data_IF_917473213495
#
_entry.id   IF_917473213495
#
_cell.length_a   1.000
_cell.length_b   1.000
_cell.length_c   1.000
_cell.angle_alpha   90.00
_cell.angle_beta   90.00
_cell.angle_gamma   90.00
#
_symmetry.space_group_name_H-M   'P 1'
#
loop_
_entity.id
_entity.type
_entity.pdbx_description
1 polymer ?
#
# COMPACT_ATOMS: atom_id res chain seq x y z
N UNK A 1 24.84 -5.47 38.26
CA UNK A 1 23.89 -4.77 37.32
C UNK A 1 23.18 -3.90 36.43
N UNK A 2 23.37 -4.62 34.83
CA UNK A 2 23.78 -3.84 34.01
C UNK A 2 21.88 -3.51 33.30
N UNK A 3 21.88 -2.38 33.51
CA UNK A 3 20.51 -1.76 33.09
C UNK A 3 20.18 -1.96 31.40
N UNK A 4 19.19 -2.92 30.87
CA UNK A 4 19.09 -3.05 29.40
C UNK A 4 18.63 -2.03 28.87
N UNK A 5 19.64 -1.45 27.72
CA UNK A 5 18.85 -0.40 26.80
C UNK A 5 17.74 0.11 26.28
N UNK A 6 16.79 0.97 25.74
CA UNK A 6 15.92 0.48 25.49
C UNK A 6 15.82 -0.04 24.35
N UNK A 7 15.26 -0.87 23.64
CA UNK A 7 14.86 -1.32 22.38
C UNK A 7 14.07 -0.57 21.72
N UNK A 8 14.39 0.20 20.65
CA UNK A 8 14.15 1.22 19.94
C UNK A 8 13.56 0.61 18.66
N UNK A 9 12.44 0.06 18.79
CA UNK A 9 11.06 0.05 17.66
C UNK A 9 10.48 1.24 17.23
N UNK A 10 10.83 2.08 17.18
CA UNK A 10 10.40 3.58 16.38
C UNK A 10 11.14 3.46 15.32
N UNK A 11 10.79 2.60 14.27
CA UNK A 11 11.22 2.28 13.02
C UNK A 11 9.76 3.28 12.35
N UNK A 12 9.85 4.83 12.56
CA UNK A 12 8.62 5.12 11.73
C UNK A 12 9.07 4.74 9.95
N UNK A 13 7.71 4.73 9.64
CA UNK A 13 7.32 4.43 7.86
C UNK A 13 8.47 5.16 7.42
N UNK A 14 8.72 4.84 5.80
CA UNK A 14 9.71 5.25 5.91
C UNK A 14 8.54 6.94 4.98
N UNK A 15 9.41 8.11 4.31
CA UNK A 15 8.42 9.04 3.90
C UNK A 15 9.08 9.45 2.54
N UNK A 16 7.89 9.03 1.34
CA UNK A 16 7.88 9.17 0.39
C UNK A 16 7.24 10.54 -0.45
N UNK A 17 7.33 11.47 0.08
CA UNK A 17 6.77 12.58 -0.33
C UNK A 17 7.47 13.40 -1.51
N UNK A 18 8.50 13.09 -1.01
CA UNK A 18 9.57 14.06 -1.74
C UNK A 18 8.98 13.36 -3.60
N UNK A 19 9.27 12.31 -3.70
CA UNK A 19 9.11 11.34 -4.73
C UNK A 19 8.34 11.64 -5.34
N UNK A 20 7.16 11.18 -4.86
CA UNK A 20 5.68 11.21 -5.03
C UNK A 20 5.02 12.96 -5.80
N UNK A 21 5.56 13.93 -5.02
CA UNK A 21 4.74 15.32 -4.95
C UNK A 21 4.79 15.42 -6.33
N UNK A 22 6.00 15.43 -6.85
CA UNK A 22 6.38 15.63 -8.45
C UNK A 22 5.85 14.87 -9.11
N UNK A 23 4.69 14.22 -9.24
CA UNK A 23 4.53 12.82 -10.42
C UNK A 23 2.50 13.03 -9.74
N UNK A 24 2.53 13.49 -8.55
CA UNK A 24 0.70 12.95 -8.33
C UNK A 24 -0.06 13.50 -9.17
N UNK A 25 0.65 14.83 -9.60
CA UNK A 25 -0.23 15.90 -10.16
C UNK A 25 -0.88 15.85 -11.47
N UNK A 26 -0.37 14.49 -12.34
CA UNK A 26 -0.71 14.26 -13.53
C UNK A 26 -1.37 13.32 -14.11
N UNK A 27 -1.63 12.19 -12.63
CA UNK A 27 -2.37 10.95 -12.99
C UNK A 27 -3.10 10.65 -12.73
N UNK A 28 -3.95 9.37 -13.55
CA UNK A 28 -5.37 8.60 -13.39
C UNK A 28 -5.42 7.81 -12.22
N UNK A 29 -6.11 7.81 -11.50
CA UNK A 29 -6.34 6.50 -10.31
C UNK A 29 -6.47 4.93 -11.20
N UNK A 30 -5.99 4.11 -10.75
CA UNK A 30 -5.57 2.72 -11.12
C UNK A 30 -6.96 1.87 -10.56
N UNK A 31 -7.55 2.35 -8.99
CA UNK A 31 -8.57 2.00 -8.81
C UNK A 31 -9.03 2.61 -7.80
N UNK A 32 -10.34 2.64 -7.42
CA UNK A 32 -11.51 3.80 -6.65
C UNK A 32 -12.11 2.38 -5.65
N UNK A 33 -11.99 2.77 -4.66
CA UNK A 33 -12.53 1.14 -3.57
C UNK A 33 -13.21 2.73 -2.60
N UNK A 34 -14.02 1.91 -1.48
CA UNK A 34 -14.75 2.59 -0.71
C UNK A 34 -14.58 3.11 0.32
N UNK A 35 -13.06 2.75 0.54
CA UNK A 35 -11.95 3.83 1.74
C UNK A 35 -10.75 4.67 1.02
N UNK A 36 -11.05 4.12 0.14
CA UNK A 36 -9.42 5.39 -0.75
C UNK A 36 -9.45 5.13 -2.30
N UNK A 37 -8.74 5.73 -2.82
CA UNK A 37 -7.91 5.53 -4.55
C UNK A 37 -6.61 5.18 -4.28
N UNK A 38 -6.31 4.18 -5.00
CA UNK A 38 -5.33 3.97 -5.84
C UNK A 38 -4.50 4.76 -6.60
N UNK A 39 -3.23 4.92 -6.55
CA UNK A 39 -2.87 5.72 -8.18
C UNK A 39 -1.44 4.99 -7.75
N UNK A 40 -0.89 3.97 -9.57
CA UNK A 40 0.56 3.58 -9.68
C UNK A 40 1.67 4.88 -9.90
N UNK A 41 2.59 4.62 -8.94
CA UNK A 41 3.59 5.68 -9.21
C UNK A 41 4.78 4.93 -9.61
N UNK A 42 5.87 5.72 -9.91
CA UNK A 42 7.12 5.42 -10.44
C UNK A 42 8.21 6.19 -9.50
N UNK A 43 8.55 5.68 -8.49
CA UNK A 43 9.72 5.97 -8.01
C UNK A 43 11.37 6.50 -8.65
N UNK A 44 11.96 6.82 -8.64
CA UNK A 44 13.25 7.20 -9.14
C UNK A 44 14.07 7.23 -7.99
N UNK A 45 15.19 6.65 -7.74
CA UNK A 45 16.23 6.22 -6.60
C UNK A 45 17.77 6.56 -7.72
N UNK A 46 18.40 7.07 -7.24
CA UNK A 46 19.57 7.36 -7.87
C UNK A 46 20.10 6.33 -8.71
N UNK A 47 19.69 4.72 -8.48
CA UNK A 47 20.10 4.25 -9.29
C UNK A 47 19.39 2.94 -10.05
N UNK A 48 18.15 2.82 -9.45
CA UNK A 48 16.75 2.35 -9.99
C UNK A 48 15.74 3.08 -10.40
N UNK A 49 14.30 2.64 -10.74
CA UNK A 49 13.37 2.82 -10.49
C UNK A 49 12.58 2.10 -10.07
N UNK A 50 11.37 2.42 -8.88
CA UNK A 50 10.66 1.38 -8.86
C UNK A 50 8.77 1.94 -8.73
N UNK A 51 8.05 0.96 -9.14
CA UNK A 51 6.49 0.94 -9.44
C UNK A 51 6.10 0.91 -7.79
N UNK A 52 5.18 1.41 -7.47
CA UNK A 52 4.66 1.88 -5.99
C UNK A 52 3.45 1.81 -6.56
N UNK A 53 2.23 1.28 -5.43
CA UNK A 53 0.70 2.06 -5.45
C UNK A 53 0.58 2.47 -3.74
N UNK A 54 0.62 3.76 -4.59
CA UNK A 54 -0.39 5.15 -3.46
C UNK A 54 -1.34 5.22 -3.48
N UNK A 55 -1.92 4.70 -1.94
CA UNK A 55 -3.06 5.02 -1.78
C UNK A 55 -3.92 5.62 -0.60
N UNK A 56 -4.70 6.69 -1.24
CA UNK A 56 -5.28 7.83 -0.52
C UNK A 56 -6.47 7.64 -0.16
N UNK A 57 -6.72 8.13 1.00
CA UNK A 57 -8.04 8.09 1.60
C UNK A 57 -8.83 9.14 1.41
N UNK A 58 -10.24 8.52 0.80
CA UNK A 58 -11.56 9.38 0.52
C UNK A 58 -11.83 9.93 2.21
N UNK A 59 -12.20 11.16 1.24
CA UNK A 59 -12.85 12.37 2.54
C UNK A 59 -14.26 12.30 1.92
N UNK A 60 -15.30 11.40 2.97
CA UNK A 60 -16.66 11.52 2.59
C UNK A 60 -17.40 12.30 2.97
N UNK A 61 -18.20 13.01 2.63
CA UNK A 61 -19.27 13.97 3.92
C UNK A 61 -19.68 13.37 4.92
N UNK A 62 -20.18 12.23 4.62
CA UNK A 62 -20.73 10.99 5.84
C UNK A 62 -19.73 10.34 6.71
N UNK A 63 -18.71 10.67 7.05
CA UNK A 63 -17.73 10.47 8.05
C UNK A 63 -16.66 11.60 8.18
N UNK A 64 -16.66 11.82 9.34
CA UNK A 64 -15.87 12.59 10.74
C UNK A 64 -14.79 12.51 10.32
N UNK A 65 -13.92 13.61 9.99
CA UNK A 65 -12.11 13.47 9.72
C UNK A 65 -11.61 12.31 10.99
N UNK A 66 -12.35 12.47 12.08
CA UNK A 66 -11.80 11.62 13.31
C UNK A 66 -12.07 10.47 13.21
N UNK A 67 -13.02 10.14 12.65
CA UNK A 67 -13.39 9.00 11.57
C UNK A 67 -12.88 7.93 10.48
N UNK A 68 -12.41 9.07 10.13
CA UNK A 68 -11.45 8.71 8.81
C UNK A 68 -9.80 8.27 9.20
N UNK A 69 -9.50 9.14 10.20
CA UNK A 69 -7.71 9.32 10.40
C UNK A 69 -8.24 7.89 11.82
N UNK A 70 -9.29 7.42 12.45
CA UNK A 70 -9.08 6.05 12.84
C UNK A 70 -9.18 5.55 12.08
N UNK A 71 -9.49 4.80 10.73
CA UNK A 71 -9.68 4.50 10.11
C UNK A 71 -8.12 4.06 9.07
N UNK A 72 -7.96 4.62 8.93
CA UNK A 72 -5.85 5.47 8.25
C UNK A 72 -5.69 4.39 9.57
N UNK A 73 -5.20 4.96 9.98
CA UNK A 73 -4.26 4.79 12.13
C UNK A 73 -4.28 3.20 11.94
N UNK A 74 -5.32 2.90 11.95
CA UNK A 74 -5.58 1.16 12.31
C UNK A 74 -5.04 0.47 10.88
N UNK A 75 -5.51 1.17 9.96
CA UNK A 75 -4.96 0.34 8.60
C UNK A 75 -3.54 0.17 8.25
N UNK A 76 -2.81 1.50 8.64
CA UNK A 76 -1.10 1.70 8.64
C UNK A 76 -0.85 0.82 9.66
N UNK A 77 -0.93 0.54 11.16
CA UNK A 77 -0.42 -0.19 11.98
C UNK A 77 -0.88 -1.32 11.74
N UNK A 78 -1.86 -2.35 11.60
CA UNK A 78 -1.88 -2.74 11.50
C UNK A 78 -0.94 -3.64 9.85
N UNK A 79 -0.93 -2.95 9.09
CA UNK A 79 -0.44 -3.35 7.97
C UNK A 79 1.15 -3.48 7.77
N UNK A 80 1.51 -2.49 8.63
CA UNK A 80 2.77 -2.44 9.55
C UNK A 80 3.92 -3.65 10.51
N UNK A 81 2.56 -4.31 10.94
CA UNK A 81 2.60 -5.24 11.60
C UNK A 81 3.01 -6.94 10.51
N UNK A 82 2.68 -6.80 9.29
CA UNK A 82 2.12 -8.00 8.45
C UNK A 82 3.69 -8.24 8.05
N UNK A 83 4.41 -9.12 8.41
CA UNK A 83 5.44 -9.46 7.58
C UNK A 83 5.76 -11.10 6.93
N UNK A 84 4.70 -10.66 5.63
CA UNK A 84 4.64 -12.35 5.14
C UNK A 84 5.27 -12.45 3.59
N UNK A 85 5.80 -13.65 3.33
CA UNK A 85 5.76 -13.55 1.41
C UNK A 85 4.68 -12.87 0.52
N UNK A 86 3.43 -13.70 0.98
CA UNK A 86 2.10 -13.15 0.36
C UNK A 86 1.75 -12.14 0.65
N UNK A 87 1.81 -11.69 1.45
CA UNK A 87 1.25 -10.05 1.86
C UNK A 87 2.10 -9.17 1.25
N UNK A 88 1.37 -7.65 0.44
CA UNK A 88 2.28 -6.87 0.24
C UNK A 88 2.68 -5.87 1.08
N UNK A 89 4.55 -5.57 1.09
CA UNK A 89 4.63 -4.88 2.17
C UNK A 89 4.40 -3.61 1.70
N UNK A 90 3.99 -2.75 3.20
CA UNK A 90 3.89 -1.45 3.27
C UNK A 90 5.40 -1.14 3.13
N UNK A 91 5.91 -0.08 2.04
CA UNK A 91 7.17 0.62 2.08
C UNK A 91 6.98 2.03 2.75
N UNK A 92 6.05 2.45 3.21
CA UNK A 92 6.02 3.85 4.05
C UNK A 92 5.00 4.26 3.56
N UNK A 93 4.88 5.80 3.82
CA UNK A 93 3.85 6.53 3.67
C UNK A 93 4.31 7.85 2.64
N UNK A 94 3.48 9.00 2.13
CA UNK A 94 3.70 10.31 1.51
C UNK A 94 2.77 11.38 1.97
N UNK A 95 3.16 12.47 2.14
CA UNK A 95 2.44 13.68 2.25
C UNK A 95 2.15 14.07 0.73
N UNK A 96 0.76 13.93 0.62
CA UNK A 96 0.09 14.12 -0.53
C UNK A 96 -0.81 15.19 -0.43
N UNK A 97 -1.97 16.12 -1.73
CA UNK A 97 -2.97 16.84 -1.32
C UNK A 97 -4.27 16.54 -0.77
N UNK A 98 -4.38 16.05 0.29
CA UNK A 98 -4.98 15.32 1.18
C UNK A 98 -4.87 15.27 3.13
N UNK A 99 -5.85 15.73 3.78
CA UNK A 99 -5.33 16.64 4.87
C UNK A 99 -4.43 14.61 5.79
N UNK A 100 -4.63 13.50 5.05
CA UNK A 100 -4.21 12.60 5.42
C UNK A 100 -3.03 11.84 4.78
N UNK A 101 -1.94 11.13 5.24
CA UNK A 101 -0.99 10.81 4.43
C UNK A 101 -1.37 9.62 3.64
N UNK A 102 -0.76 9.33 2.67
CA UNK A 102 -0.89 8.34 1.70
C UNK A 102 -0.34 6.97 2.21
N UNK A 103 -1.30 5.91 2.00
CA UNK A 103 0.10 4.83 2.15
C UNK A 103 0.85 4.47 1.07
N UNK A 104 2.49 4.04 0.98
CA UNK A 104 2.69 3.70 0.05
C UNK A 104 3.51 2.01 -0.03
N UNK A 105 2.90 1.22 -0.80
CA UNK A 105 3.38 -0.13 -1.04
C UNK A 105 3.57 -0.38 -2.63
N UNK A 106 4.29 -1.56 -2.39
CA UNK A 106 4.74 -1.59 -4.09
C UNK A 106 4.01 -2.21 -5.27
N UNK A 107 3.90 -2.38 -6.19
CA UNK A 107 2.96 -2.19 -7.54
C UNK A 107 2.77 -3.87 -7.78
N UNK A 108 1.37 -4.26 -7.56
CA UNK A 108 1.67 -5.46 -7.98
C UNK A 108 0.81 -5.36 -9.75
N UNK A 109 1.86 -5.90 -10.43
CA UNK A 109 1.38 -5.82 -12.10
C UNK A 109 0.37 -6.40 -12.64
N UNK A 110 0.40 -7.53 -12.26
CA UNK A 110 -0.75 -8.52 -12.36
C UNK A 110 -1.69 -8.00 -11.81
N UNK A 111 -2.36 -6.91 -11.12
CA UNK A 111 -3.56 -6.63 -10.67
C UNK A 111 -4.17 -7.38 -9.52
N UNK A 112 -5.49 -7.45 -9.76
CA UNK A 112 -5.82 -8.46 -8.65
C UNK A 112 -6.21 -9.41 -9.22
N UNK A 113 -6.67 -10.67 -7.80
CA UNK A 113 -6.86 -11.39 -8.43
C UNK A 113 -8.32 -12.05 -9.53
N UNK A 114 -9.02 -11.15 -9.08
CA UNK A 114 -10.43 -11.02 -10.23
C UNK A 114 -10.09 -10.89 -11.35
N UNK A 115 -9.17 -9.61 -11.60
CA UNK A 115 -8.64 -9.06 -12.87
C UNK A 115 -8.18 -10.86 -13.36
N UNK A 116 -7.17 -10.71 -12.41
CA UNK A 116 -5.79 -11.82 -13.33
C UNK A 116 -6.88 -13.14 -13.48
N UNK A 117 -7.72 -13.63 -12.77
CA UNK A 117 -8.96 -14.43 -13.28
C UNK A 117 -9.80 -14.23 -14.24
N UNK A 118 -10.76 -13.04 -14.83
CA UNK A 118 -11.36 -12.92 -15.53
C UNK A 118 -10.18 -12.69 -17.39
N UNK A 119 -8.87 -12.41 -17.24
CA UNK A 119 -8.44 -12.24 -18.26
C UNK A 119 -7.66 -13.81 -18.52
N UNK A 120 -7.29 -14.56 -17.61
CA UNK A 120 -6.85 -15.79 -18.30
C UNK A 120 -8.17 -16.42 -18.32
N UNK A 121 -8.33 -16.86 -19.35
CA UNK A 121 -8.90 -17.79 -19.63
C UNK A 121 -9.00 -19.71 -18.59
N UNK A 122 -9.03 -19.54 -17.30
CA UNK A 122 -8.28 -20.41 -16.40
C UNK A 122 -8.98 -21.40 -16.64
N UNK A 123 -8.38 -22.45 -17.08
CA UNK A 123 -8.02 -24.17 -16.73
C UNK A 123 -8.41 -24.66 -15.32
N UNK A 124 -9.11 -25.24 -14.75
CA UNK A 124 -9.18 -25.44 -13.45
C UNK A 124 -7.98 -25.87 -12.85
N UNK A 125 -6.88 -26.54 -13.38
CA UNK A 125 -5.43 -26.44 -13.19
C UNK A 125 -4.79 -24.62 -12.52
N UNK A 126 -5.49 -24.02 -12.85
CA UNK A 126 -4.43 -22.63 -12.76
C UNK A 126 -4.82 -22.10 -11.34
N UNK A 127 -6.10 -22.78 -11.31
CA UNK A 127 -6.93 -22.48 -10.23
C UNK A 127 -6.73 -23.04 -8.95
N UNK A 128 -5.93 -23.95 -8.82
CA UNK A 128 -5.85 -25.08 -8.18
C UNK A 128 -3.92 -24.28 -7.19
N UNK A 129 -3.42 -24.25 -8.56
CA UNK A 129 -2.11 -23.86 -8.35
C UNK A 129 -1.84 -22.35 -6.88
N UNK A 130 -2.94 -21.78 -7.24
CA UNK A 130 -3.16 -20.56 -6.35
C UNK A 130 -3.63 -20.87 -5.06
N UNK A 131 -4.09 -22.12 -4.98
CA UNK A 131 -4.65 -22.77 -3.86
C UNK A 131 -3.60 -23.43 -3.25
N UNK A 132 -2.78 -24.53 -3.98
CA UNK A 132 -1.57 -25.05 -3.35
C UNK A 132 -0.22 -24.52 -3.90
N UNK A 133 -0.10 -23.00 -3.73
CA UNK A 133 1.24 -22.14 -3.65
C UNK A 133 0.84 -21.39 -1.74
N UNK A 134 0.45 -22.33 -1.18
CA UNK A 134 -0.02 -21.52 0.14
C UNK A 134 0.47 -22.65 1.16
N UNK A 135 1.38 -23.75 0.83
CA UNK A 135 2.00 -24.21 1.94
C UNK A 135 3.38 -23.98 2.22
N UNK A 136 3.91 -23.83 3.58
CA UNK A 136 5.21 -23.49 3.90
C UNK A 136 6.11 -24.39 3.66
#
# INVERSE_FOLDING_TARGET
>A
MTEPAPEDDSSAPSDFTSQISETLKLGSPCNSGSFGVVYRRTIKSSKDSMEVAVKVFKIDPGRTMEKIEKTMRRELLVWLRLKHSTIVPLLGTATVESPFPALVSQWMSSGTLYMYLEQVTATVSTKIELFYATRP
#
